data_IF_313273592137
#
_entry.id   IF_313273592137
#
_cell.length_a   1.000
_cell.length_b   1.000
_cell.length_c   1.000
_cell.angle_alpha   90.00
_cell.angle_beta   90.00
_cell.angle_gamma   90.00
#
_symmetry.space_group_name_H-M   'P 1'
#
loop_
_entity.id
_entity.type
_entity.pdbx_description
1 polymer ?
#
# COMPACT_ATOMS: atom_id res chain seq x y z
N UNK A 1 -28.16 -8.56 14.72
CA UNK A 1 -27.22 -8.93 13.40
C UNK A 1 -27.89 -9.31 12.54
N UNK A 2 -26.31 -7.89 11.74
CA UNK A 2 -26.67 -7.78 9.97
C UNK A 2 -25.78 -8.66 9.37
N UNK A 3 -26.22 -9.27 8.08
CA UNK A 3 -25.21 -10.20 7.46
C UNK A 3 -25.23 -9.28 6.08
N UNK A 4 -23.94 -9.54 5.88
CA UNK A 4 -22.98 -8.63 4.80
C UNK A 4 -22.12 -9.46 4.10
N UNK A 5 -22.16 -9.06 2.53
CA UNK A 5 -21.58 -9.94 1.34
C UNK A 5 -20.72 -8.55 1.07
N UNK A 6 -19.56 -9.29 0.91
CA UNK A 6 -18.47 -8.41 0.28
C UNK A 6 -17.54 -9.51 -0.50
N UNK A 7 -18.07 -8.55 -1.79
CA UNK A 7 -17.57 -9.11 -3.17
C UNK A 7 -16.35 -8.52 -3.42
N UNK A 8 -15.51 -9.33 -4.13
CA UNK A 8 -14.35 -9.07 -4.29
C UNK A 8 -12.96 -9.41 -2.52
N UNK A 9 -13.82 -10.03 -1.36
CA UNK A 9 -12.97 -10.07 -0.39
C UNK A 9 -11.30 -10.60 -0.73
N UNK A 10 -10.66 -10.82 -1.74
CA UNK A 10 -9.08 -11.36 -1.76
C UNK A 10 -8.10 -10.20 -1.92
N UNK A 11 -8.42 -9.30 -1.76
CA UNK A 11 -7.81 -7.98 -1.80
C UNK A 11 -7.48 -7.36 0.07
N UNK A 12 -6.03 -6.75 -0.32
CA UNK A 12 -5.71 -6.32 1.11
C UNK A 12 -6.66 -4.97 2.05
N UNK A 13 -7.28 -4.56 1.78
CA UNK A 13 -8.14 -3.40 1.76
C UNK A 13 -9.64 -4.13 2.11
N UNK A 14 -9.87 -5.08 0.95
CA UNK A 14 -11.39 -5.55 1.24
C UNK A 14 -11.06 -6.61 2.62
N UNK A 15 -9.86 -7.47 2.53
CA UNK A 15 -9.97 -8.61 4.10
C UNK A 15 -9.68 -7.20 4.98
N UNK A 16 -9.45 -6.21 5.19
CA UNK A 16 -9.13 -5.49 6.04
C UNK A 16 -10.40 -4.45 6.56
N UNK A 17 -11.52 -4.84 5.53
CA UNK A 17 -12.82 -3.86 5.59
C UNK A 17 -13.66 -5.10 6.27
N UNK A 18 -13.62 -6.65 5.65
CA UNK A 18 -14.11 -7.87 6.35
C UNK A 18 -13.83 -7.95 8.13
N UNK A 19 -12.55 -7.63 8.07
CA UNK A 19 -12.22 -7.58 9.43
C UNK A 19 -12.82 -6.82 10.54
N UNK A 20 -12.78 -5.55 10.03
CA UNK A 20 -13.50 -4.26 10.54
C UNK A 20 -15.31 -4.96 11.35
N UNK A 21 -15.58 -5.48 9.78
CA UNK A 21 -17.38 -5.90 9.99
C UNK A 21 -17.36 -6.99 10.72
N UNK A 22 -16.34 -8.08 11.20
CA UNK A 22 -16.65 -8.77 11.66
C UNK A 22 -16.35 -8.70 13.01
N UNK A 23 -15.43 -7.33 13.80
CA UNK A 23 -14.89 -6.78 15.13
C UNK A 23 -16.22 -6.18 15.53
N UNK A 24 -17.00 -5.59 14.28
CA UNK A 24 -18.42 -4.70 14.76
C UNK A 24 -18.99 -6.43 15.26
N UNK A 25 -19.16 -7.56 14.94
CA UNK A 25 -20.21 -8.59 15.53
C UNK A 25 -21.26 -8.62 14.29
N UNK A 26 -21.24 -8.37 13.28
CA UNK A 26 -21.41 -8.63 11.81
C UNK A 26 -21.14 -9.51 11.37
N UNK A 27 -22.21 -10.44 10.50
CA UNK A 27 -21.93 -11.90 9.94
C UNK A 27 -21.31 -11.87 8.95
N UNK A 28 -20.54 -12.22 8.46
CA UNK A 28 -19.48 -11.48 6.64
C UNK A 28 -20.00 -12.89 5.55
N UNK A 29 -20.50 -12.85 5.02
CA UNK A 29 -19.67 -13.56 3.54
C UNK A 29 -19.40 -13.05 2.57
N UNK A 30 -18.30 -13.73 2.14
CA UNK A 30 -17.21 -13.09 0.95
C UNK A 30 -17.19 -14.21 -0.22
N UNK A 31 -16.70 -13.38 -1.08
CA UNK A 31 -16.59 -14.17 -2.55
C UNK A 31 -15.00 -13.78 -2.63
N UNK A 32 -14.23 -14.74 -3.38
CA UNK A 32 -13.03 -15.04 -3.60
C UNK A 32 -13.05 -14.84 -5.54
N UNK A 33 -12.22 -13.99 -5.89
CA UNK A 33 -11.49 -13.89 -7.57
C UNK A 33 -11.89 -15.66 -8.45
N UNK A 34 -12.70 -15.65 -9.42
CA UNK A 34 -12.63 -17.18 -9.96
C UNK A 34 -11.16 -17.87 -10.29
N UNK A 35 -9.96 -16.82 -10.49
CA UNK A 35 -8.73 -17.57 -10.60
C UNK A 35 -8.29 -18.44 -9.58
N UNK A 36 -9.21 -18.46 -8.25
CA UNK A 36 -8.77 -19.44 -7.15
C UNK A 36 -10.39 -20.49 -6.85
N UNK A 37 -10.90 -21.14 -7.13
CA UNK A 37 -12.08 -22.22 -7.54
C UNK A 37 -12.54 -22.52 -6.25
N UNK A 38 -13.90 -22.06 -6.12
CA UNK A 38 -14.98 -22.96 -5.10
C UNK A 38 -15.33 -22.50 -3.74
N UNK A 39 -14.46 -21.85 -2.77
CA UNK A 39 -15.36 -21.38 -1.90
C UNK A 39 -16.09 -20.33 -1.96
N UNK A 40 -17.78 -20.23 -1.51
CA UNK A 40 -17.88 -19.11 -0.52
C UNK A 40 -17.60 -19.62 0.62
N UNK A 41 -17.37 -18.52 1.79
CA UNK A 41 -17.31 -18.83 3.08
C UNK A 41 -17.76 -18.07 4.04
N UNK A 42 -18.27 -18.38 5.20
CA UNK A 42 -18.98 -17.24 5.96
C UNK A 42 -17.67 -17.30 7.90
N UNK A 43 -17.42 -15.87 7.81
CA UNK A 43 -16.44 -15.72 8.97
C UNK A 43 -17.71 -15.37 9.98
N UNK A 44 -17.51 -15.64 11.22
CA UNK A 44 -17.51 -15.48 12.74
C UNK A 44 -16.76 -15.09 13.10
N UNK A 45 -15.47 -15.01 13.39
CA UNK A 45 -14.76 -14.77 14.27
C UNK A 45 -13.42 -14.08 13.62
N UNK A 46 -12.22 -13.25 14.40
CA UNK A 46 -11.25 -12.34 13.82
C UNK A 46 -10.38 -13.21 14.17
N UNK A 47 -10.48 -14.20 14.80
CA UNK A 47 -9.16 -15.23 14.98
C UNK A 47 -9.12 -16.14 13.74
N UNK A 48 -10.08 -16.47 13.42
CA UNK A 48 -10.70 -17.70 12.21
C UNK A 48 -9.80 -16.68 10.58
N UNK A 49 -10.44 -15.20 11.02
CA UNK A 49 -9.89 -14.42 9.96
C UNK A 49 -8.10 -14.73 9.81
N UNK A 50 -7.65 -14.30 10.89
CA UNK A 50 -6.24 -13.92 10.99
C UNK A 50 -5.42 -15.03 10.80
N UNK A 51 -6.13 -16.34 10.99
CA UNK A 51 -5.35 -17.84 10.53
C UNK A 51 -5.94 -18.00 9.16
N UNK A 52 -6.92 -17.56 8.09
CA UNK A 52 -7.14 -17.85 6.77
C UNK A 52 -6.30 -16.66 6.25
N UNK A 53 -6.52 -15.63 6.57
CA UNK A 53 -5.72 -14.39 6.28
C UNK A 53 -4.23 -14.41 5.74
N UNK A 54 -3.49 -15.43 6.99
CA UNK A 54 -2.31 -15.67 7.40
C UNK A 54 -1.54 -16.72 6.17
N UNK A 55 -2.88 -17.13 5.78
CA UNK A 55 -2.49 -18.64 5.04
C UNK A 55 -2.39 -17.98 3.95
N UNK A 56 -3.66 -17.46 3.34
CA UNK A 56 -4.04 -16.35 1.95
C UNK A 56 -3.47 -15.43 1.67
N UNK A 57 -2.89 -14.90 2.49
CA UNK A 57 -1.56 -13.64 2.59
C UNK A 57 -0.54 -14.27 2.39
N UNK A 58 0.03 -15.43 2.71
CA UNK A 58 1.74 -15.72 2.89
C UNK A 58 1.34 -16.07 1.32
N UNK A 59 0.64 -16.59 0.62
CA UNK A 59 0.40 -17.43 -0.49
C UNK A 59 0.15 -16.56 -1.88
N UNK A 60 -0.40 -15.20 -1.40
CA UNK A 60 -0.78 -14.35 -2.36
C UNK A 60 0.31 -12.73 -2.15
N UNK A 61 1.02 -12.87 -1.25
CA UNK A 61 1.96 -12.30 -0.91
C UNK A 61 2.78 -12.38 -1.81
N UNK A 62 2.99 -13.24 -3.00
CA UNK A 62 3.87 -13.25 -4.21
C UNK A 62 3.59 -12.63 -5.78
N UNK A 63 2.20 -11.66 -5.45
CA UNK A 63 2.05 -11.51 -6.59
C UNK A 63 1.30 -10.44 -6.56
N UNK A 64 0.19 -9.70 -5.25
CA UNK A 64 -0.83 -8.79 -6.20
C UNK A 64 -0.73 -7.35 -4.54
N UNK A 65 0.35 -6.90 -4.31
CA UNK A 65 0.75 -5.65 -3.94
C UNK A 65 1.92 -5.17 -4.21
N UNK A 66 2.14 -4.79 -5.39
CA UNK A 66 3.22 -4.05 -6.07
C UNK A 66 3.33 -2.68 -5.33
N UNK A 67 2.03 -2.35 -5.21
CA UNK A 67 2.03 -0.96 -4.60
C UNK A 67 2.81 -0.22 -3.39
N UNK A 68 2.79 -1.34 -1.85
CA UNK A 68 3.75 -1.51 -0.87
C UNK A 68 4.79 -2.23 -1.16
N UNK A 69 4.63 -2.52 -2.01
CA UNK A 69 6.08 -3.66 -2.10
C UNK A 69 7.65 -2.76 -1.68
N UNK A 70 7.59 -1.58 -2.34
CA UNK A 70 8.65 -0.97 -2.00
C UNK A 70 8.57 -0.07 -0.82
N UNK A 71 8.08 -0.45 0.00
CA UNK A 71 7.76 0.24 1.55
C UNK A 71 8.59 -0.94 2.40
N UNK A 72 7.85 -2.33 2.50
CA UNK A 72 8.21 -3.34 2.70
C UNK A 72 9.99 -3.64 2.48
N UNK A 73 10.07 -3.99 1.12
CA UNK A 73 11.63 -4.04 0.79
C UNK A 73 12.62 -3.05 1.30
N UNK A 74 12.06 -2.21 1.20
CA UNK A 74 13.05 -0.74 1.85
C UNK A 74 13.32 -1.42 3.40
N UNK A 75 12.09 -1.16 4.06
CA UNK A 75 12.33 -1.33 5.62
C UNK A 75 13.30 -2.74 5.93
N UNK A 76 12.82 -4.06 5.15
CA UNK A 76 13.45 -5.45 5.63
C UNK A 76 14.73 -5.48 4.74
N UNK A 77 15.30 -4.18 4.53
CA UNK A 77 16.43 -4.21 3.22
C UNK A 77 16.33 -5.81 2.28
N UNK A 78 15.43 -5.55 1.59
CA UNK A 78 15.34 -6.54 -0.01
C UNK A 78 16.13 -6.26 -1.03
N UNK A 79 16.25 -5.04 -0.90
CA UNK A 79 16.95 -3.94 -1.96
C UNK A 79 18.31 -3.23 -2.01
N UNK A 80 19.33 -3.77 -2.40
CA UNK A 80 20.55 -3.27 -1.85
C UNK A 80 20.77 -1.69 -2.73
N UNK A 81 20.15 -1.30 -3.27
CA UNK A 81 19.87 0.08 -4.14
C UNK A 81 18.39 0.20 -4.48
N UNK A 82 18.56 1.45 -4.79
CA UNK A 82 16.88 2.26 -4.87
C UNK A 82 17.02 2.76 -6.58
N UNK A 83 16.27 1.72 -7.48
CA UNK A 83 16.38 2.10 -8.79
C UNK A 83 16.10 3.86 -9.11
N UNK A 84 16.11 4.42 -10.02
CA UNK A 84 15.72 5.98 -10.29
C UNK A 84 14.50 6.06 -11.30
N UNK A 85 13.36 6.09 -10.36
CA UNK A 85 12.13 5.63 -10.86
C UNK A 85 11.39 6.76 -10.55
N UNK A 86 10.42 7.34 -10.79
CA UNK A 86 9.50 8.46 -10.48
C UNK A 86 8.35 7.45 -10.41
N UNK A 87 7.76 7.73 -8.85
CA UNK A 87 6.29 7.02 -8.85
C UNK A 87 5.19 8.21 -8.41
N UNK A 88 3.87 8.32 -9.32
CA UNK A 88 3.12 8.91 -9.05
C UNK A 88 2.06 7.96 -7.55
N UNK A 89 1.91 9.19 -6.64
CA UNK A 89 1.74 8.62 -5.17
C UNK A 89 -0.03 9.49 -4.86
N UNK A 90 -0.41 8.59 -4.63
CA UNK A 90 -1.73 8.87 -3.40
C UNK A 90 -2.37 7.80 -2.26
N UNK A 91 -2.93 8.54 -1.72
CA UNK A 91 -3.59 8.53 -0.17
C UNK A 91 -4.81 7.43 -0.73
N UNK A 92 -5.00 6.20 0.17
CA UNK A 92 -5.69 5.45 0.05
C UNK A 92 -7.14 6.20 0.62
N UNK A 93 -6.85 6.93 1.35
CA UNK A 93 -8.00 7.34 2.21
C UNK A 93 -8.65 8.91 1.58
N UNK A 94 -7.98 9.28 0.82
CA UNK A 94 -8.80 10.36 -0.11
C UNK A 94 -8.97 10.03 -1.85
N UNK A 95 -8.60 8.51 -1.82
CA UNK A 95 -9.07 7.83 -3.10
C UNK A 95 -10.43 7.48 -2.84
N UNK A 96 -10.44 6.73 -1.46
CA UNK A 96 -12.14 6.37 -1.03
C UNK A 96 -12.98 7.87 -1.16
N UNK A 97 -12.76 8.65 -0.61
CA UNK A 97 -12.89 10.15 -0.25
C UNK A 97 -13.55 10.82 -1.90
N UNK A 98 -12.89 10.74 -2.27
CA UNK A 98 -12.94 10.97 -4.06
C UNK A 98 -14.01 10.36 -4.74
N UNK A 99 -13.97 9.39 -5.02
CA UNK A 99 -15.08 8.27 -4.95
C UNK A 99 -16.18 8.41 -4.24
N UNK A 100 -16.65 8.47 -3.31
CA UNK A 100 -18.10 8.99 -1.95
C UNK A 100 -18.69 10.24 -3.03
N UNK A 101 -17.32 11.29 -3.01
CA UNK A 101 -17.46 12.90 -3.57
C UNK A 101 -17.97 12.67 -4.91
N UNK A 102 -17.63 11.75 -6.05
CA UNK A 102 -18.27 11.64 -7.33
C UNK A 102 -19.39 10.90 -7.61
N UNK A 103 -19.84 10.16 -6.51
CA UNK A 103 -21.06 9.29 -6.41
C UNK A 103 -22.04 10.68 -6.33
N UNK A 104 -21.56 11.54 -5.29
CA UNK A 104 -22.69 12.64 -4.90
C UNK A 104 -23.08 13.45 -5.82
N UNK A 105 -21.58 13.88 -6.74
CA UNK A 105 -21.28 15.04 -7.33
C UNK A 105 -22.06 15.16 -8.61
N UNK A 106 -22.82 16.03 -8.81
CA UNK A 106 -23.83 16.47 -10.54
C UNK A 106 -22.37 16.48 -11.27
N UNK A 107 -21.15 17.31 -11.82
CA UNK A 107 -20.30 17.41 -12.28
C UNK A 107 -19.75 16.10 -12.32
N UNK A 108 -19.42 15.56 -11.81
CA UNK A 108 -18.72 13.44 -11.72
C UNK A 108 -19.20 13.12 -13.20
N UNK A 109 -20.73 13.03 -13.48
CA UNK A 109 -20.85 12.01 -15.07
C UNK A 109 -20.26 12.76 -16.14
N UNK A 110 -19.56 11.46 -16.83
CA UNK A 110 -18.94 11.55 -18.43
C UNK A 110 -17.44 12.29 -18.21
N UNK A 111 -16.79 12.20 -16.61
CA UNK A 111 -15.57 12.90 -16.41
C UNK A 111 -14.07 11.77 -15.90
N UNK A 112 -13.42 11.80 -16.15
CA UNK A 112 -12.03 10.98 -15.59
C UNK A 112 -11.26 12.17 -14.73
N UNK A 113 -10.89 11.42 -13.65
CA UNK A 113 -10.27 11.81 -12.47
C UNK A 113 -9.09 11.55 -12.54
N UNK A 114 -8.36 12.21 -11.92
CA UNK A 114 -6.98 11.86 -11.52
C UNK A 114 -6.83 11.87 -10.08
N UNK A 115 -6.93 10.82 -9.16
CA UNK A 115 -6.30 11.19 -7.47
C UNK A 115 -5.06 11.09 -7.17
N UNK A 116 -3.94 11.47 -7.96
CA UNK A 116 -2.80 10.93 -7.37
C UNK A 116 -2.55 12.82 -7.04
N UNK A 117 -1.79 12.26 -5.62
CA UNK A 117 -1.41 13.46 -5.01
C UNK A 117 -0.35 14.41 -5.55
N UNK A 118 0.91 13.58 -5.75
CA UNK A 118 1.94 14.10 -6.83
C UNK A 118 2.98 12.91 -6.82
N UNK A 119 3.88 13.10 -7.50
CA UNK A 119 4.67 12.31 -8.17
C UNK A 119 6.35 12.21 -6.56
N UNK A 120 6.70 11.40 -6.97
CA UNK A 120 8.07 11.23 -5.86
C UNK A 120 8.91 10.17 -7.01
N UNK A 121 10.49 10.58 -6.29
CA UNK A 121 11.41 9.71 -7.40
C UNK A 121 11.71 8.68 -5.84
N UNK A 122 11.37 7.30 -5.95
CA UNK A 122 11.28 5.87 -5.26
C UNK A 122 12.83 6.91 -4.23
N UNK A 123 14.07 7.39 -4.81
CA UNK A 123 14.98 7.64 -3.63
C UNK A 123 14.20 8.56 -2.38
N UNK A 124 13.72 9.15 -2.86
CA UNK A 124 13.07 9.91 -2.03
C UNK A 124 12.13 9.46 -0.97
N UNK A 125 10.95 8.66 -1.40
CA UNK A 125 10.20 7.59 -0.07
C UNK A 125 11.52 7.07 0.37
N UNK A 126 12.71 6.93 -0.23
CA UNK A 126 13.56 5.63 0.60
C UNK A 126 14.22 6.80 1.79
N UNK A 127 14.26 7.87 1.18
CA UNK A 127 15.12 8.85 2.53
C UNK A 127 14.02 9.26 3.38
N UNK A 128 12.63 9.66 3.11
CA UNK A 128 11.44 10.13 4.13
C UNK A 128 11.45 8.29 5.19
N UNK A 129 11.39 7.35 4.60
CA UNK A 129 11.31 6.23 5.46
C UNK A 129 12.39 6.30 5.96
N UNK A 130 13.96 5.99 5.59
CA UNK A 130 15.26 6.32 6.79
C UNK A 130 15.21 7.26 7.70
N UNK A 131 14.42 8.75 7.39
CA UNK A 131 14.50 9.59 8.76
C UNK A 131 13.86 8.99 9.75
N UNK A 132 12.71 8.82 9.25
CA UNK A 132 11.75 7.91 10.25
C UNK A 132 12.32 7.04 11.00
N UNK A 133 12.36 5.80 10.46
CA UNK A 133 12.49 4.96 10.58
C UNK A 133 14.05 4.16 10.78
N UNK A 134 14.79 4.82 10.57
CA UNK A 134 16.25 4.19 11.17
C UNK A 134 16.61 4.62 12.65
N UNK A 135 16.27 5.48 13.48
CA UNK A 135 15.92 5.32 14.95
C UNK A 135 15.13 4.31 15.63
N UNK A 136 14.03 3.74 14.68
CA UNK A 136 13.42 2.18 15.13
C UNK A 136 14.34 1.40 14.55
N UNK A 137 15.24 1.19 14.50
CA UNK A 137 16.17 0.02 13.81
C UNK A 137 16.06 -0.70 12.48
N UNK A 138 15.36 0.31 11.33
CA UNK A 138 15.09 -0.14 10.37
C UNK A 138 16.38 0.60 9.56
N UNK A 139 16.78 -0.45 8.54
CA UNK A 139 18.16 -0.17 7.85
C UNK A 139 17.63 0.42 5.80
N UNK A 140 17.33 0.95 6.11
CA UNK A 140 16.57 1.62 4.55
C UNK A 140 17.68 2.45 3.87
N UNK A 141 17.94 1.54 2.16
CA UNK A 141 18.74 2.20 1.65
C UNK A 141 18.53 3.29 0.96
N UNK A 142 19.42 4.43 0.83
CA UNK A 142 19.12 5.70 0.17
C UNK A 142 19.54 6.01 -0.94
N UNK A 143 20.72 4.87 -1.37
CA UNK A 143 21.78 4.73 -2.56
C UNK A 143 21.38 4.60 -3.65
N UNK A 144 21.00 5.80 -5.10
CA UNK A 144 20.43 5.71 -6.26
C UNK A 144 21.07 4.76 -6.99
N UNK A 145 21.20 3.52 -7.54
CA UNK A 145 22.13 2.65 -9.01
C UNK A 145 21.78 3.38 -9.98
N UNK A 146 22.96 3.52 -10.41
CA UNK A 146 23.15 4.12 -11.94
C UNK A 146 22.07 2.92 -12.89
N UNK A 147 21.73 3.97 -13.85
CA UNK A 147 20.59 3.55 -14.95
C UNK A 147 21.39 2.39 -15.66
N UNK A 148 22.72 2.56 -16.19
CA UNK A 148 23.37 1.72 -17.05
C UNK A 148 23.37 0.53 -16.58
N UNK A 149 23.96 0.56 -14.92
CA UNK A 149 24.22 -1.27 -14.06
C UNK A 149 22.84 -1.68 -14.04
N UNK A 150 21.56 -1.15 -14.14
CA UNK A 150 20.66 -1.46 -14.02
C UNK A 150 19.71 -2.35 -15.43
N UNK A 151 20.43 -2.12 -16.74
CA UNK A 151 20.53 -2.26 -17.76
C UNK A 151 21.13 -3.80 -18.10
N UNK A 152 22.71 -3.75 -17.41
CA UNK A 152 23.57 -4.98 -17.40
C UNK A 152 22.59 -5.84 -16.23
N UNK A 153 22.44 -5.86 -15.15
CA UNK A 153 21.39 -6.60 -14.36
C UNK A 153 19.81 -7.28 -14.53
N UNK A 154 19.70 -6.37 -15.80
CA UNK A 154 18.10 -7.14 -16.55
C UNK A 154 18.28 -8.15 -17.11
N UNK A 155 19.43 -8.59 -17.91
CA UNK A 155 19.98 -9.68 -18.38
C UNK A 155 19.83 -10.73 -18.05
N UNK A 156 20.02 -10.88 -16.38
CA UNK A 156 20.42 -12.15 -15.49
C UNK A 156 18.46 -12.11 -14.51
N UNK A 157 17.94 -10.72 -14.40
CA UNK A 157 16.79 -10.69 -13.73
C UNK A 157 15.78 -9.94 -14.28
N UNK A 158 14.94 -10.48 -14.21
CA UNK A 158 13.36 -10.84 -15.31
C UNK A 158 12.46 -9.87 -14.36
N UNK A 159 12.60 -9.76 -13.28
CA UNK A 159 12.19 -8.21 -12.32
C UNK A 159 12.50 -6.88 -12.52
N UNK A 160 14.08 -6.95 -12.92
CA UNK A 160 14.72 -5.85 -13.39
C UNK A 160 14.43 -4.98 -14.39
N UNK A 161 14.01 -6.41 -15.45
CA UNK A 161 13.99 -6.06 -16.79
C UNK A 161 12.55 -5.77 -16.99
N UNK A 162 11.46 -5.82 -16.15
CA UNK A 162 10.01 -5.33 -16.00
C UNK A 162 10.14 -4.16 -15.99
N UNK A 163 10.97 -3.32 -14.85
CA UNK A 163 11.28 -1.90 -14.35
C UNK A 163 12.06 -0.95 -15.43
N UNK A 164 12.80 -1.64 -16.71
CA UNK A 164 13.37 -0.81 -17.44
C UNK A 164 12.93 0.51 -18.26
N UNK A 165 11.94 0.39 -18.52
CA UNK A 165 10.29 1.35 -19.71
C UNK A 165 10.48 2.57 -18.92
N UNK A 166 10.61 2.32 -16.87
CA UNK A 166 10.05 3.26 -16.73
C UNK A 166 11.09 4.25 -15.46
N UNK A 167 12.47 3.40 -15.93
CA UNK A 167 14.19 4.21 -15.06
C UNK A 167 14.11 5.61 -15.49
N UNK A 168 14.12 7.04 -15.33
CA UNK A 168 15.03 7.71 -15.60
C UNK A 168 14.05 9.07 -16.19
N UNK A 169 12.10 8.22 -16.08
CA UNK A 169 11.07 9.30 -16.53
C UNK A 169 10.40 9.64 -15.00
N UNK A 170 10.57 11.12 -15.61
CA UNK A 170 9.84 12.02 -14.21
C UNK A 170 8.40 11.68 -15.11
N UNK A 171 7.43 11.45 -13.75
CA UNK A 171 6.28 11.04 -13.96
C UNK A 171 5.11 12.81 -13.22
N UNK A 172 4.58 13.34 -14.42
CA UNK A 172 4.11 14.70 -14.48
C UNK A 172 2.67 14.68 -14.60
N UNK A 173 1.77 14.68 -13.50
CA UNK A 173 0.15 14.79 -13.06
C UNK A 173 -0.16 15.77 -13.11
N UNK A 174 -1.61 16.37 -14.04
CA UNK A 174 -2.46 17.55 -13.79
C UNK A 174 -3.76 16.90 -12.69
N UNK A 175 -3.77 17.00 -11.35
CA UNK A 175 -4.57 16.86 -10.27
C UNK A 175 -5.58 18.15 -10.06
N UNK A 176 -5.63 19.47 -11.16
CA UNK A 176 -6.15 20.60 -11.00
C UNK A 176 -7.56 19.84 -11.50
N UNK A 177 -8.38 19.63 -12.32
CA UNK A 177 -9.36 18.75 -12.65
C UNK A 177 -9.77 18.58 -11.11
N UNK A 178 -9.63 17.10 -10.59
CA UNK A 178 -10.42 16.83 -9.92
C UNK A 178 -10.27 18.09 -8.73
N UNK A 179 -9.62 18.69 -8.11
CA UNK A 179 -10.03 19.63 -6.97
C UNK A 179 -11.03 20.75 -7.44
N UNK A 180 -11.24 21.27 -8.75
CA UNK A 180 -11.78 22.11 -9.34
C UNK A 180 -13.86 21.14 -9.05
N UNK A 181 -13.62 19.96 -9.51
CA UNK A 181 -14.82 19.69 -10.03
C UNK A 181 -15.20 19.17 -8.59
N UNK A 182 -14.69 18.32 -7.56
CA UNK A 182 -15.23 17.49 -6.47
C UNK A 182 -14.40 18.24 -5.07
N UNK A 183 -13.58 19.20 -5.37
CA UNK A 183 -13.45 19.45 -4.12
C UNK A 183 -12.39 19.10 -3.44
N UNK A 184 -12.02 18.27 -4.02
CA UNK A 184 -10.58 17.51 -3.50
C UNK A 184 -9.45 17.75 -2.90
N UNK A 185 -8.94 17.42 -2.00
CA UNK A 185 -7.74 17.54 -1.01
C UNK A 185 -7.17 17.05 -0.67
N UNK A 186 -5.63 16.58 -1.33
CA UNK A 186 -4.59 15.49 -1.30
C UNK A 186 -3.82 15.74 -0.12
N UNK A 187 -4.10 14.52 0.69
CA UNK A 187 -2.58 14.47 2.15
C UNK A 187 -1.35 14.59 1.73
N UNK A 188 -1.05 14.90 2.74
CA UNK A 188 0.85 15.22 2.76
C UNK A 188 0.95 14.28 2.14
N UNK A 189 2.29 13.75 1.20
CA UNK A 189 2.83 12.50 0.82
C UNK A 189 3.50 11.79 2.09
N UNK A 190 4.23 12.69 2.46
CA UNK A 190 5.42 12.41 3.31
C UNK A 190 4.79 11.80 4.67
N UNK A 191 3.52 12.29 5.05
CA UNK A 191 2.60 12.00 6.14
C UNK A 191 2.20 10.08 5.47
N UNK A 192 1.56 10.27 4.24
CA UNK A 192 1.05 9.02 3.44
C UNK A 192 2.10 7.77 3.43
N UNK A 193 3.00 8.02 3.04
CA UNK A 193 4.37 6.93 3.17
C UNK A 193 4.55 6.51 4.61
N UNK A 194 4.44 7.53 5.62
CA UNK A 194 4.85 7.27 6.89
C UNK A 194 3.79 6.12 7.77
N UNK A 195 2.83 6.79 7.37
CA UNK A 195 1.17 6.31 7.78
C UNK A 195 1.72 4.73 7.49
N UNK A 196 1.88 4.40 5.81
CA UNK A 196 1.88 3.08 5.05
C UNK A 196 2.62 2.30 6.24
N UNK A 197 3.92 3.38 6.64
CA UNK A 197 4.73 2.03 6.82
C UNK A 197 4.46 1.84 8.28
N UNK A 198 4.22 2.68 9.30
CA UNK A 198 3.64 2.10 10.45
C UNK A 198 2.55 0.91 10.24
N UNK A 199 1.43 1.08 9.41
CA UNK A 199 0.40 -0.07 9.32
C UNK A 199 1.10 -1.43 9.09
N UNK A 200 1.83 -1.26 8.04
CA UNK A 200 2.68 -2.34 7.79
C UNK A 200 3.28 -2.87 8.64
N UNK A 201 3.98 -2.45 9.66
CA UNK A 201 4.65 -2.82 11.05
C UNK A 201 3.56 -3.57 11.77
N UNK A 202 2.55 -2.85 12.10
CA UNK A 202 1.76 -3.08 13.16
C UNK A 202 0.93 -4.39 12.67
N UNK A 203 0.62 -4.26 11.01
CA UNK A 203 -0.21 -5.22 10.67
C UNK A 203 0.94 -6.83 10.48
N UNK A 204 1.92 -6.16 10.87
CA UNK A 204 2.69 -7.67 10.91
C UNK A 204 3.60 -8.01 9.18
N UNK A 205 3.23 -7.39 8.53
CA UNK A 205 3.59 -7.75 7.15
C UNK A 205 5.27 -7.63 7.48
N UNK A 206 5.96 -6.73 8.28
CA UNK A 206 7.17 -6.14 8.20
C UNK A 206 7.70 -6.19 9.65
N UNK A 207 8.80 -7.28 9.98
CA UNK A 207 8.89 -7.80 11.17
C UNK A 207 9.38 -6.61 12.09
N UNK A 208 8.91 -6.77 13.33
CA UNK A 208 9.14 -5.42 14.22
C UNK A 208 10.41 -5.56 14.93
N UNK A 209 11.37 -4.81 14.72
CA UNK A 209 12.29 -4.29 15.54
C UNK A 209 12.20 -4.68 17.04
N UNK A 210 13.32 -4.65 18.17
CA UNK A 210 13.24 -4.59 19.68
C UNK A 210 13.26 -2.81 19.44
N UNK A 211 13.85 -1.72 19.08
CA UNK A 211 13.55 -0.52 18.93
C UNK A 211 12.72 0.38 18.55
N UNK A 212 11.55 -0.56 17.67
CA UNK A 212 10.45 -0.54 17.60
C UNK A 212 9.81 -0.94 18.75
N UNK A 213 9.50 -1.61 19.29
CA UNK A 213 8.71 -2.41 20.35
C UNK A 213 8.61 -1.65 21.78
N UNK A 214 10.02 -1.24 21.90
CA UNK A 214 10.50 -0.40 22.82
C UNK A 214 10.01 1.39 22.32
N UNK A 215 10.14 1.47 21.62
CA UNK A 215 9.40 3.21 20.95
C UNK A 215 7.89 3.13 21.11
N UNK A 216 6.69 1.83 20.85
CA UNK A 216 5.22 2.12 20.87
C UNK A 216 5.23 1.89 22.31
N UNK A 217 6.14 0.99 23.11
CA UNK A 217 5.59 1.11 24.79
C UNK A 217 5.63 2.16 24.97
N UNK A 218 7.05 2.69 24.90
CA UNK A 218 7.09 4.56 25.62
C UNK A 218 6.20 5.27 25.32
N UNK A 219 5.36 5.37 23.84
CA UNK A 219 4.37 6.18 23.35
C UNK A 219 3.12 5.95 23.48
N UNK A 220 3.00 4.49 24.55
CA UNK A 220 1.85 4.29 25.10
C UNK A 220 1.48 4.78 26.67
N UNK A 221 2.69 4.71 27.46
CA UNK A 221 3.00 5.23 28.72
C UNK A 221 2.91 6.96 28.82
N UNK A 222 2.93 7.66 27.71
CA UNK A 222 3.12 9.00 27.52
C UNK A 222 1.59 9.52 27.41
#
# INVERSE_FOLDING_TARGET
MSRVLVTGASGYLAMHVVKQLVDTGELVDYMKRRFLLSMTGQMRNAASLMKGANYVLRRQLGSWSRICQFHRRFLQHEMPAVPKMCLGCCDVRDVAEAHITAMKSPKAPGNRYITISGSLWLQDIAKILDEEFRPLGYNVPTWAFPSFGLKIVSWFDASVRAMIPFLDHELKLDNSKIKADLGYQPTDLKKSIIDMAYNLIDSGFIKKTPQYEEAMKKKAES
#
